data_IF_829874590140
#
_entry.id   IF_829874590140
#
_cell.length_a   1.000
_cell.length_b   1.000
_cell.length_c   1.000
_cell.angle_alpha   90.00
_cell.angle_beta   90.00
_cell.angle_gamma   90.00
#
_symmetry.space_group_name_H-M   'P 1'
#
loop_
_entity.id
_entity.type
_entity.pdbx_description
1 polymer ?
#
# COMPACT_ATOMS: atom_id res chain seq x y z
N UNK A 1 9.67 2.28 -5.11
CA UNK A 1 9.61 0.67 -4.38
C UNK A 1 8.90 -0.51 -4.68
N UNK A 2 9.24 -1.56 -5.26
CA UNK A 2 8.34 -2.28 -5.26
C UNK A 2 7.87 -3.76 -4.45
N UNK A 3 7.50 -3.85 -4.77
CA UNK A 3 7.31 -5.43 -3.47
C UNK A 3 6.57 -6.57 -4.78
N UNK A 4 7.50 -7.67 -4.75
CA UNK A 4 7.42 -8.88 -5.59
C UNK A 4 5.80 -9.14 -5.85
N UNK A 5 5.86 -9.85 -7.02
CA UNK A 5 3.93 -10.98 -6.76
C UNK A 5 4.56 -11.87 -6.13
N UNK A 6 3.51 -12.66 -5.46
CA UNK A 6 3.75 -14.07 -4.75
C UNK A 6 3.21 -15.23 -5.44
N UNK A 7 3.40 -16.27 -4.46
CA UNK A 7 2.82 -17.46 -5.35
C UNK A 7 1.37 -17.72 -5.35
N UNK A 8 0.54 -16.59 -4.31
CA UNK A 8 -0.92 -16.43 -3.89
C UNK A 8 -1.14 -15.15 -4.49
N UNK A 9 -0.61 -14.29 -5.12
CA UNK A 9 -0.93 -12.89 -6.07
C UNK A 9 0.15 -12.99 -6.73
N UNK A 10 -0.54 -13.67 -7.87
CA UNK A 10 0.58 -13.70 -8.78
C UNK A 10 -0.06 -12.97 -10.05
N UNK A 11 -1.29 -11.57 -10.20
CA UNK A 11 -1.19 -11.11 -10.92
C UNK A 11 -0.27 -10.09 -11.41
N UNK A 12 0.27 -9.43 -10.29
CA UNK A 12 1.46 -8.07 -10.63
C UNK A 12 2.17 -7.85 -9.21
N UNK A 13 3.28 -7.24 -9.33
CA UNK A 13 4.18 -6.68 -8.34
C UNK A 13 3.27 -5.21 -7.92
N UNK A 14 3.58 -5.13 -6.56
CA UNK A 14 2.73 -3.64 -6.48
C UNK A 14 3.69 -2.53 -6.33
N UNK A 15 3.59 -1.34 -6.62
CA UNK A 15 4.12 -0.37 -7.00
C UNK A 15 4.37 1.14 -5.64
N UNK A 16 5.25 1.14 -4.97
CA UNK A 16 4.83 2.17 -4.36
C UNK A 16 5.89 3.78 -4.61
N UNK A 17 5.13 4.75 -4.58
CA UNK A 17 6.12 5.80 -4.87
C UNK A 17 5.55 7.07 -4.41
N UNK A 18 6.32 7.76 -4.40
CA UNK A 18 5.41 9.54 -3.99
C UNK A 18 4.92 9.85 -5.22
N UNK A 19 3.61 10.70 -4.85
CA UNK A 19 3.12 10.87 -6.37
C UNK A 19 2.69 12.73 -5.96
N UNK A 20 3.17 13.07 -5.08
CA UNK A 20 2.54 14.38 -4.84
C UNK A 20 3.82 15.17 -5.16
N UNK A 21 3.52 16.73 -5.49
CA UNK A 21 4.73 17.65 -5.46
C UNK A 21 5.60 18.03 -4.32
N UNK A 22 5.30 17.71 -3.31
CA UNK A 22 6.12 17.90 -2.52
C UNK A 22 6.08 16.56 -1.39
N UNK A 23 5.65 15.58 -1.73
CA UNK A 23 5.98 14.19 -0.79
C UNK A 23 4.72 14.19 0.24
N UNK A 24 3.87 15.15 -0.37
CA UNK A 24 2.46 14.78 0.77
C UNK A 24 0.86 13.64 -0.02
N UNK A 25 1.60 13.22 -1.38
CA UNK A 25 0.69 12.15 -1.43
C UNK A 25 1.61 11.15 -1.53
N UNK A 26 0.82 9.54 -1.28
CA UNK A 26 1.97 8.41 -1.75
C UNK A 26 0.87 7.38 -2.68
N UNK A 27 1.50 6.90 -3.68
CA UNK A 27 0.44 6.13 -4.78
C UNK A 27 0.86 4.67 -4.33
N UNK A 28 -0.20 3.99 -4.61
CA UNK A 28 0.46 2.16 -3.94
C UNK A 28 -0.25 1.64 -5.47
N UNK A 29 0.19 1.16 -6.30
CA UNK A 29 -0.22 0.31 -7.83
C UNK A 29 -0.27 -0.55 -8.19
N UNK A 30 -1.16 -1.55 -8.62
CA UNK A 30 -0.86 -3.06 -9.30
C UNK A 30 -1.64 -3.12 -10.18
N UNK A 31 -0.56 -2.87 -11.56
CA UNK A 31 -0.91 -3.12 -12.71
C UNK A 31 -2.00 -1.30 -13.16
N UNK A 32 -2.95 -1.41 -13.62
CA UNK A 32 -3.33 -0.58 -13.83
C UNK A 32 -4.36 0.17 -12.67
N UNK A 33 -4.35 -0.25 -11.88
CA UNK A 33 -5.12 0.56 -10.63
C UNK A 33 -4.42 0.66 -9.55
N UNK A 34 -4.37 1.58 -8.95
CA UNK A 34 -3.97 2.68 -7.77
C UNK A 34 -4.80 3.29 -6.44
N UNK A 35 -4.03 3.75 -6.11
CA UNK A 35 -5.00 4.57 -5.03
C UNK A 35 -3.59 5.68 -4.67
N UNK A 36 -4.33 6.56 -4.01
CA UNK A 36 -3.46 7.86 -3.65
C UNK A 36 -4.20 7.99 -2.18
N UNK A 37 -2.82 7.58 -0.79
CA UNK A 37 -2.80 8.56 0.41
C UNK A 37 -1.89 9.68 0.76
N UNK A 38 -2.86 10.24 1.72
CA UNK A 38 -1.80 11.04 2.24
C UNK A 38 -1.36 11.06 3.28
N UNK A 39 -0.51 11.48 4.26
CA UNK A 39 0.34 11.16 5.55
C UNK A 39 -0.81 10.53 6.74
N UNK A 40 -1.84 11.21 6.76
CA UNK A 40 -2.67 10.99 8.06
C UNK A 40 -3.25 9.63 7.59
N UNK A 41 -4.24 9.36 6.35
CA UNK A 41 -4.32 8.13 6.02
C UNK A 41 -3.52 6.65 5.88
N UNK A 42 -2.24 7.10 5.32
CA UNK A 42 -1.07 5.92 5.38
C UNK A 42 -0.88 5.34 6.89
N UNK A 43 -0.89 6.59 7.63
CA UNK A 43 -0.35 6.26 8.86
C UNK A 43 -1.27 4.78 9.56
N UNK A 44 -2.71 5.30 9.31
CA UNK A 44 -3.67 4.71 9.89
C UNK A 44 -3.93 3.45 9.09
N UNK A 45 -3.46 3.15 7.68
CA UNK A 45 -2.93 2.04 7.02
C UNK A 45 -2.20 1.08 7.26
N UNK A 46 -1.35 1.94 7.88
CA UNK A 46 0.27 1.04 8.23
C UNK A 46 -0.41 0.47 9.44
N UNK A 47 -1.00 0.67 10.66
CA UNK A 47 -1.37 0.31 11.78
C UNK A 47 -2.54 -0.81 11.47
N UNK A 48 -3.27 -0.69 10.70
CA UNK A 48 -4.38 -1.94 9.96
C UNK A 48 -3.61 -3.17 9.41
N UNK A 49 -2.64 -2.48 8.24
CA UNK A 49 -1.70 -3.54 8.01
C UNK A 49 -1.03 -4.96 8.85
N UNK A 50 -0.61 -4.01 9.69
CA UNK A 50 0.46 -4.22 10.77
C UNK A 50 -0.46 -5.44 11.95
N UNK A 51 -1.90 -5.13 12.26
CA UNK A 51 -2.40 -6.11 12.66
C UNK A 51 -2.94 -6.97 11.59
N UNK A 52 -3.45 -7.29 10.55
CA UNK A 52 -3.41 -8.17 9.93
C UNK A 52 -2.57 -9.44 9.96
N UNK A 53 -1.36 -8.93 9.29
CA UNK A 53 -0.30 -9.30 9.27
C UNK A 53 0.06 -10.23 10.46
N UNK A 54 -0.36 -9.48 11.94
CA UNK A 54 -0.15 -10.39 12.96
C UNK A 54 -1.76 -11.02 13.74
N UNK A 55 -2.42 -11.53 12.38
CA UNK A 55 -3.38 -12.22 12.54
C UNK A 55 -4.45 -12.04 13.65
N UNK A 56 -4.58 -10.35 13.76
CA UNK A 56 -5.87 -9.82 14.61
C UNK A 56 -6.67 -9.34 13.52
N UNK A 57 -7.95 -9.62 14.24
CA UNK A 57 -8.85 -8.78 13.50
C UNK A 57 -8.76 -7.07 13.19
N UNK A 58 -9.19 -6.64 12.01
CA UNK A 58 -9.06 -5.67 11.98
C UNK A 58 -10.24 -4.89 11.80
N UNK A 59 -11.80 -5.43 12.60
CA UNK A 59 -12.70 -4.30 12.46
C UNK A 59 -13.64 -5.13 13.78
#
# INVERSE_FOLDING_TARGET
MIIEKTEIMRKADVSVRDSGAVGELISISRGTNYILLDKHQAAQLTEVLQRWVDSEEIE
#
